data_IF_287978745870
#
_entry.id   IF_287978745870
#
_cell.length_a   1.000
_cell.length_b   1.000
_cell.length_c   1.000
_cell.angle_alpha   90.00
_cell.angle_beta   90.00
_cell.angle_gamma   90.00
#
_symmetry.space_group_name_H-M   'P 1'
#
loop_
_entity.id
_entity.type
_entity.pdbx_description
1 polymer ?
#
# COMPACT_ATOMS: atom_id res chain seq x y z
N UNK A 1 1.35 -22.73 -16.51
CA UNK A 1 1.75 -21.65 -15.98
C UNK A 1 1.39 -20.25 -16.22
N UNK A 2 0.58 -19.38 -16.37
CA UNK A 2 -0.02 -18.50 -16.60
C UNK A 2 1.01 -17.36 -15.97
N UNK A 3 1.72 -16.31 -15.97
CA UNK A 3 2.26 -15.49 -15.59
C UNK A 3 1.72 -14.75 -14.91
N UNK A 4 1.22 -14.27 -13.51
CA UNK A 4 0.63 -13.64 -12.84
C UNK A 4 0.56 -12.04 -13.31
N UNK A 5 1.27 -11.80 -14.22
CA UNK A 5 1.02 -10.31 -15.18
C UNK A 5 -0.22 -10.52 -16.30
N UNK A 6 -0.33 -11.35 -16.34
CA UNK A 6 -1.47 -11.58 -17.43
C UNK A 6 -2.85 -11.98 -17.00
N UNK A 7 -3.31 -11.27 -15.61
CA UNK A 7 -4.63 -11.64 -15.03
C UNK A 7 -5.31 -13.16 -14.64
N UNK A 8 -6.51 -12.95 -13.97
CA UNK A 8 -6.98 -14.49 -14.00
C UNK A 8 -7.18 -15.34 -15.19
N UNK A 9 -6.46 -16.28 -15.06
CA UNK A 9 -6.53 -17.51 -16.07
C UNK A 9 -7.97 -18.04 -16.61
N UNK A 10 -8.33 -18.39 -17.96
CA UNK A 10 -9.17 -18.85 -18.31
C UNK A 10 -9.16 -20.17 -17.46
N UNK A 11 -10.47 -20.68 -16.87
CA UNK A 11 -10.48 -22.13 -16.04
C UNK A 11 -11.83 -22.48 -15.04
N UNK A 12 -11.70 -23.73 -15.06
CA UNK A 12 -12.99 -24.00 -14.17
C UNK A 12 -11.78 -24.00 -12.51
N UNK A 13 -12.68 -23.12 -11.41
CA UNK A 13 -11.73 -23.35 -10.30
C UNK A 13 -12.82 -23.84 -9.19
N UNK A 14 -12.11 -24.40 -8.39
CA UNK A 14 -13.24 -25.35 -7.54
C UNK A 14 -13.29 -24.01 -5.97
N UNK A 15 -14.40 -23.70 -5.51
CA UNK A 15 -14.50 -23.25 -4.33
C UNK A 15 -15.02 -24.13 -3.20
N UNK A 16 -13.22 -23.74 -1.97
CA UNK A 16 -13.02 -24.72 -1.13
C UNK A 16 -12.56 -24.08 0.22
N UNK A 17 -12.46 -24.29 1.02
CA UNK A 17 -11.68 -23.69 2.29
C UNK A 17 -9.70 -24.29 2.20
N UNK A 18 -10.28 -25.01 1.53
CA UNK A 18 -8.05 -25.23 1.14
C UNK A 18 -7.35 -24.54 0.22
N UNK A 19 -6.59 -24.18 0.07
CA UNK A 19 -5.87 -23.35 -0.45
C UNK A 19 -4.81 -24.81 -1.55
N UNK A 20 -5.31 -24.18 -2.76
CA UNK A 20 -4.65 -25.58 -3.98
C UNK A 20 -5.00 -24.81 -4.95
N UNK A 21 -4.03 -24.95 -5.69
CA UNK A 21 -4.18 -24.72 -7.44
C UNK A 21 -5.62 -24.86 -7.75
N UNK A 22 -6.05 -23.88 -8.48
CA UNK A 22 -7.60 -23.75 -9.54
C UNK A 22 -8.25 -23.99 -7.83
N UNK A 23 -8.30 -23.19 -7.20
CA UNK A 23 -9.24 -23.23 -5.89
C UNK A 23 -9.64 -21.35 -5.54
N UNK A 24 -10.72 -21.19 -5.46
CA UNK A 24 -11.26 -19.82 -5.14
C UNK A 24 -11.61 -20.56 -3.14
N UNK A 25 -10.85 -19.83 -2.28
CA UNK A 25 -10.72 -19.71 -1.14
C UNK A 25 -11.90 -18.26 -1.23
N UNK A 26 -12.70 -18.53 0.41
CA UNK A 26 -13.29 -17.11 0.95
C UNK A 26 -14.44 -16.09 0.13
N UNK A 27 -15.06 -17.12 -0.91
CA UNK A 27 -16.08 -16.66 -1.79
C UNK A 27 -17.16 -16.15 -0.72
N UNK A 28 -17.86 -14.71 -0.98
CA UNK A 28 -18.53 -14.20 -0.24
C UNK A 28 -19.95 -13.81 -1.20
N UNK A 29 -20.66 -13.79 -1.19
CA UNK A 29 -21.86 -12.56 -1.64
C UNK A 29 -22.95 -12.20 -0.37
N UNK A 30 -23.30 -10.72 -1.12
CA UNK A 30 -23.93 -10.09 -0.32
C UNK A 30 -23.26 -8.81 1.07
N UNK A 31 -23.94 -8.10 1.47
CA UNK A 31 -23.39 -7.42 2.57
C UNK A 31 -23.65 -8.01 3.94
N UNK A 32 -23.70 -8.82 4.15
CA UNK A 32 -23.72 -9.81 5.12
C UNK A 32 -22.69 -10.71 5.13
N UNK A 33 -22.17 -10.49 4.05
CA UNK A 33 -20.19 -11.35 3.76
C UNK A 33 -21.16 -13.06 4.03
N UNK A 34 -22.08 -13.49 3.75
CA UNK A 34 -22.93 -14.67 3.26
C UNK A 34 -21.42 -16.04 2.82
N UNK A 35 -20.92 -17.02 3.07
CA UNK A 35 -20.29 -17.67 2.38
C UNK A 35 -20.65 -18.71 1.29
N UNK A 36 -20.03 -19.08 0.54
CA UNK A 36 -19.72 -20.06 -0.82
C UNK A 36 -18.91 -21.06 0.10
N UNK A 37 -19.85 -21.78 0.16
CA UNK A 37 -19.32 -23.44 0.85
C UNK A 37 -18.69 -24.44 -0.25
N UNK A 38 -19.09 -24.39 -1.25
CA UNK A 38 -19.12 -25.36 -2.35
C UNK A 38 -19.27 -25.26 -3.73
N UNK A 39 -19.10 -25.57 -4.80
CA UNK A 39 -19.28 -25.31 -6.14
C UNK A 39 -18.11 -24.77 -7.12
N UNK A 40 -18.48 -24.25 -8.48
CA UNK A 40 -17.21 -24.24 -9.36
C UNK A 40 -17.08 -22.50 -9.24
N UNK A 41 -16.42 -21.84 -9.69
CA UNK A 41 -16.50 -20.34 -10.72
C UNK A 41 -15.65 -20.89 -12.12
N UNK A 42 -16.61 -20.36 -13.25
CA UNK A 42 -15.64 -21.04 -14.37
C UNK A 42 -15.22 -19.74 -15.00
N UNK A 43 -14.17 -19.46 -15.40
CA UNK A 43 -13.58 -18.36 -16.30
C UNK A 43 -13.35 -18.47 -17.62
N UNK A 44 -13.97 -17.90 -18.50
CA UNK A 44 -13.68 -17.14 -19.78
C UNK A 44 -13.12 -15.61 -20.47
N UNK A 45 -12.47 -16.21 -21.10
CA UNK A 45 -11.46 -14.82 -20.92
C UNK A 45 -10.84 -14.21 -22.46
N UNK A 46 -11.35 -13.37 -22.93
CA UNK A 46 -10.85 -12.71 -24.56
C UNK A 46 -10.10 -11.47 -24.07
N UNK A 47 -8.64 -11.48 -24.41
CA UNK A 47 -8.70 -10.36 -24.26
C UNK A 47 -8.34 -9.65 -22.50
N UNK A 48 -8.70 -8.85 -22.11
CA UNK A 48 -8.98 -7.75 -21.55
C UNK A 48 -10.54 -8.06 -20.96
N UNK A 49 -11.19 -8.73 -21.74
CA UNK A 49 -13.26 -9.15 -21.40
C UNK A 49 -12.78 -10.48 -20.48
N UNK A 50 -13.79 -10.40 -19.69
CA UNK A 50 -14.08 -11.46 -18.62
C UNK A 50 -15.23 -12.13 -19.18
N UNK A 51 -15.75 -13.40 -18.96
CA UNK A 51 -16.99 -14.04 -18.53
C UNK A 51 -16.91 -14.64 -17.26
N UNK A 52 -17.60 -14.15 -15.88
CA UNK A 52 -17.21 -15.54 -15.45
C UNK A 52 -18.80 -15.98 -14.70
N UNK A 53 -18.73 -17.48 -14.54
CA UNK A 53 -19.82 -18.16 -14.32
C UNK A 53 -19.62 -18.74 -12.93
N UNK A 54 -20.48 -18.11 -12.03
CA UNK A 54 -20.78 -19.29 -10.21
C UNK A 54 -21.50 -20.07 -10.32
N UNK A 55 -21.60 -20.93 -10.29
CA UNK A 55 -22.84 -22.29 -9.66
C UNK A 55 -21.87 -22.72 -8.61
N UNK A 56 -22.65 -22.41 -7.25
CA UNK A 56 -22.29 -22.82 -5.81
C UNK A 56 -23.25 -23.03 -5.02
N UNK A 57 -23.17 -23.62 -3.63
CA UNK A 57 -23.82 -23.44 -2.88
C UNK A 57 -23.44 -23.21 -1.26
N UNK A 58 -24.25 -21.94 -0.73
CA UNK A 58 -23.57 -21.11 0.24
C UNK A 58 -23.71 -21.85 1.79
N UNK A 59 -23.13 -21.62 2.66
CA UNK A 59 -22.87 -22.03 4.19
C UNK A 59 -24.24 -22.50 4.55
N UNK A 60 -25.68 -21.81 4.00
CA UNK A 60 -26.54 -22.73 4.41
C UNK A 60 -27.34 -23.41 3.66
N UNK A 61 -26.40 -24.07 2.86
CA UNK A 61 -27.18 -25.22 1.49
C UNK A 61 -28.02 -24.86 1.09
N UNK A 62 -28.23 -23.73 0.60
CA UNK A 62 -28.52 -22.67 -0.58
C UNK A 62 -27.88 -22.73 -1.69
N UNK A 63 -28.47 -22.78 -2.93
CA UNK A 63 -28.20 -22.67 -4.38
C UNK A 63 -27.93 -20.95 -4.81
N UNK A 64 -26.84 -21.04 -4.94
CA UNK A 64 -26.28 -19.47 -5.57
C UNK A 64 -25.50 -19.66 -7.24
N UNK A 65 -26.29 -18.98 -7.96
CA UNK A 65 -25.84 -18.52 -9.19
C UNK A 65 -24.99 -17.35 -9.26
N UNK A 66 -24.47 -16.93 -10.12
CA UNK A 66 -24.19 -15.55 -10.84
C UNK A 66 -23.15 -15.86 -12.33
N UNK A 67 -23.69 -14.93 -12.91
CA UNK A 67 -23.26 -14.31 -14.24
C UNK A 67 -22.38 -12.99 -14.05
N UNK A 68 -21.31 -13.06 -14.74
CA UNK A 68 -20.56 -11.58 -14.94
C UNK A 68 -19.80 -11.29 -16.44
N UNK A 69 -20.13 -10.60 -17.02
CA UNK A 69 -19.88 -10.34 -18.27
C UNK A 69 -18.57 -8.69 -18.37
N UNK A 70 -17.50 -8.27 -18.52
CA UNK A 70 -17.01 -7.20 -18.67
C UNK A 70 -15.65 -7.20 -18.14
N UNK A 71 -14.81 -6.15 -17.93
CA UNK A 71 -13.49 -6.21 -17.23
C UNK A 71 -13.38 -6.20 -16.03
N UNK A 72 -12.48 -7.02 -15.73
CA UNK A 72 -12.11 -7.02 -14.10
C UNK A 72 -10.89 -6.49 -14.35
N UNK A 73 -10.80 -5.14 -13.21
CA UNK A 73 -9.41 -4.90 -12.30
C UNK A 73 -9.09 -5.22 -11.32
N UNK A 74 -7.53 -6.00 -11.84
CA UNK A 74 -7.28 -6.62 -10.56
C UNK A 74 -5.91 -5.95 -10.32
N UNK A 75 -5.76 -5.96 -9.06
CA UNK A 75 -4.18 -5.55 -8.35
C UNK A 75 -3.30 -6.91 -8.57
N UNK A 76 -1.89 -7.09 -9.01
CA UNK A 76 -0.97 -7.52 -9.20
C UNK A 76 -0.30 -7.41 -7.31
N UNK A 77 -0.50 -7.94 -6.75
CA UNK A 77 0.51 -8.17 -5.21
C UNK A 77 1.61 -8.79 -5.38
N UNK A 78 1.68 -9.64 -6.26
CA UNK A 78 3.04 -11.00 -6.01
C UNK A 78 4.58 -10.26 -6.24
N UNK A 79 4.86 -9.12 -7.04
CA UNK A 79 6.40 -8.89 -7.33
C UNK A 79 6.59 -7.74 -7.19
N UNK A 80 5.35 -6.36 -6.76
CA UNK A 80 6.43 -4.86 -6.46
C UNK A 80 4.91 -4.63 -6.29
N UNK A 81 5.08 -3.98 -4.77
CA UNK A 81 3.88 -3.08 -4.31
C UNK A 81 4.56 -2.11 -4.65
N UNK A 82 3.36 -1.35 -5.67
CA UNK A 82 3.70 0.01 -5.83
C UNK A 82 2.31 0.75 -5.33
N UNK A 83 2.94 1.61 -4.87
CA UNK A 83 2.00 2.97 -4.47
C UNK A 83 2.27 4.12 -4.85
N UNK A 84 0.77 4.31 -5.26
CA UNK A 84 0.79 5.83 -6.01
C UNK A 84 0.38 6.83 -5.54
N UNK A 85 1.13 7.64 -4.13
CA UNK A 85 0.52 8.80 -3.80
C UNK A 85 -0.21 9.65 -4.69
N UNK A 86 -1.51 9.92 -3.35
CA UNK A 86 -2.15 11.39 -4.17
C UNK A 86 -2.14 12.70 -3.42
N UNK A 87 -1.82 12.76 -2.27
CA UNK A 87 -1.82 13.52 -0.86
C UNK A 87 -0.06 13.27 -0.02
N UNK A 88 0.36 14.41 0.30
CA UNK A 88 1.55 14.43 0.59
C UNK A 88 1.59 15.55 2.18
N UNK A 89 1.42 14.80 3.36
CA UNK A 89 2.00 15.30 4.33
C UNK A 89 3.32 15.66 4.89
N UNK A 90 4.06 16.90 4.82
CA UNK A 90 5.07 16.81 5.98
C UNK A 90 4.77 17.92 6.83
N UNK A 91 5.52 17.34 8.10
CA UNK A 91 5.62 18.03 9.57
C UNK A 91 7.16 18.38 9.80
N UNK A 92 7.34 19.10 9.99
CA UNK A 92 8.55 19.46 10.36
C UNK A 92 8.26 19.75 12.26
N UNK A 93 9.16 18.68 12.96
CA UNK A 93 9.46 18.77 14.43
C UNK A 93 10.57 19.86 14.91
N UNK A 94 11.62 20.46 14.12
CA UNK A 94 12.91 21.37 14.23
C UNK A 94 13.72 20.31 14.24
N UNK A 95 14.88 20.77 15.71
CA UNK A 95 16.02 20.52 15.11
C UNK A 95 15.64 19.42 17.06
N UNK A 96 16.75 18.12 16.78
CA UNK A 96 16.69 17.62 18.02
C UNK A 96 18.26 16.68 17.73
N UNK A 97 19.24 16.84 18.71
CA UNK A 97 20.54 16.02 18.48
C UNK A 97 21.28 16.31 17.38
N UNK A 98 21.27 17.80 17.03
CA UNK A 98 21.99 18.43 16.13
C UNK A 98 21.02 18.17 14.17
N UNK A 99 20.05 16.97 14.25
CA UNK A 99 19.26 16.71 13.44
C UNK A 99 18.56 17.34 13.16
N UNK A 100 17.28 17.76 11.72
CA UNK A 100 16.34 18.03 12.12
C UNK A 100 15.46 17.19 11.83
N UNK A 101 14.19 16.72 12.50
CA UNK A 101 13.16 16.34 12.24
C UNK A 101 12.24 16.70 11.11
N UNK A 102 11.87 15.24 9.85
CA UNK A 102 10.53 15.79 9.23
C UNK A 102 10.38 14.33 9.30
N UNK A 103 8.48 14.64 9.22
CA UNK A 103 7.94 13.44 9.05
C UNK A 103 7.34 13.76 7.54
N UNK A 104 7.15 12.71 6.84
CA UNK A 104 6.67 12.38 5.08
C UNK A 104 5.88 11.36 5.40
N UNK A 105 4.27 11.42 5.25
CA UNK A 105 3.25 10.99 4.91
C UNK A 105 2.67 11.01 3.51
N UNK A 106 2.69 10.22 2.69
CA UNK A 106 2.23 9.98 1.71
C UNK A 106 1.29 8.90 1.81
N UNK A 107 -0.03 9.35 1.19
CA UNK A 107 -1.12 8.59 0.98
C UNK A 107 -1.60 8.39 -0.26
N UNK A 108 -2.27 6.98 -0.31
CA UNK A 108 -2.58 6.88 -1.94
C UNK A 108 -4.26 7.20 -2.08
N UNK A 109 -4.95 7.29 -3.18
CA UNK A 109 -6.00 7.41 -3.50
C UNK A 109 -7.25 6.58 -2.68
N UNK A 110 -6.76 5.53 -2.33
CA UNK A 110 -7.77 4.14 -1.66
C UNK A 110 -7.95 4.97 0.05
N UNK A 111 -7.06 5.17 0.64
CA UNK A 111 -7.04 5.76 2.00
C UNK A 111 -7.84 6.81 1.70
N UNK A 112 -7.79 7.93 0.96
CA UNK A 112 -8.71 9.23 0.58
C UNK A 112 -9.78 9.11 0.28
N UNK A 113 -10.41 7.77 -0.44
CA UNK A 113 -11.67 7.97 -0.46
C UNK A 113 -12.28 6.94 -0.12
N UNK A 114 -11.79 6.00 0.92
CA UNK A 114 -12.25 4.89 1.66
C UNK A 114 -12.60 5.71 3.41
N UNK A 115 -11.69 6.41 3.31
CA UNK A 115 -11.91 7.21 4.92
C UNK A 115 -13.55 8.12 5.12
N UNK A 116 -13.52 7.74 6.50
CA UNK A 116 -15.30 8.65 7.32
C UNK A 116 -14.57 9.76 7.70
N UNK A 117 -15.85 10.74 8.05
CA UNK A 117 -15.76 11.93 8.09
C UNK A 117 -14.71 12.03 9.73
N UNK A 118 -14.81 10.67 10.61
CA UNK A 118 -14.00 10.64 11.71
C UNK A 118 -12.55 10.30 11.61
N UNK A 119 -12.36 9.91 10.48
CA UNK A 119 -10.54 9.51 9.82
C UNK A 119 -10.29 8.01 9.49
N UNK A 120 -11.57 7.22 10.07
CA UNK A 120 -11.30 5.67 9.90
C UNK A 120 -11.20 5.47 8.69
N UNK A 121 -10.29 4.60 7.61
CA UNK A 121 -9.55 3.93 6.58
C UNK A 121 -10.20 2.56 6.39
N UNK A 122 -10.95 2.61 5.65
CA UNK A 122 -11.44 0.84 5.30
C UNK A 122 -10.31 0.75 4.53
N UNK A 123 -10.04 0.95 3.49
CA UNK A 123 -9.04 0.57 1.93
C UNK A 123 -8.02 1.54 1.81
N UNK A 124 -6.88 1.48 1.41
CA UNK A 124 -5.78 1.88 1.14
C UNK A 124 -4.49 1.80 2.06
N UNK A 125 -3.49 2.74 1.65
CA UNK A 125 -2.25 2.99 2.30
C UNK A 125 -1.53 4.06 2.39
N UNK A 126 -0.50 4.00 3.34
CA UNK A 126 0.06 5.32 3.64
C UNK A 126 1.43 4.61 3.89
N UNK A 127 2.25 5.90 2.99
CA UNK A 127 3.80 4.96 3.39
C UNK A 127 4.22 6.58 4.64
N UNK A 128 5.00 6.29 5.32
CA UNK A 128 5.42 7.10 6.23
C UNK A 128 6.92 6.89 6.50
N UNK A 129 7.62 8.26 6.22
CA UNK A 129 9.34 8.60 6.29
C UNK A 129 9.38 9.20 7.91
N UNK A 130 10.18 8.59 8.53
CA UNK A 130 10.59 9.40 9.81
C UNK A 130 12.15 10.18 9.28
N UNK A 131 12.10 10.86 8.41
CA UNK A 131 13.40 11.70 7.93
C UNK A 131 14.30 12.57 9.04
N UNK A 132 15.72 12.08 8.44
CA UNK A 132 16.26 12.87 9.91
C UNK A 132 17.22 13.87 8.62
N UNK A 133 17.91 15.09 8.64
CA UNK A 133 18.24 15.32 7.84
C UNK A 133 19.44 16.46 8.91
N UNK A 134 20.47 17.12 7.91
CA UNK A 134 21.86 17.39 8.37
C UNK A 134 20.38 19.48 9.05
N UNK A 135 21.13 19.96 10.10
CA UNK A 135 20.44 20.81 10.89
C UNK A 135 20.13 22.44 9.81
N UNK A 136 18.89 22.33 9.59
CA UNK A 136 18.44 23.33 8.43
C UNK A 136 18.72 24.63 9.32
N UNK A 137 18.64 25.30 8.07
CA UNK A 137 19.30 26.86 8.44
C UNK A 137 17.76 27.82 8.51
N UNK A 138 17.19 27.57 7.42
CA UNK A 138 15.50 27.71 7.12
C UNK A 138 14.42 26.65 7.25
N UNK A 139 13.93 26.47 8.08
CA UNK A 139 12.87 25.40 7.96
C UNK A 139 11.47 25.65 6.90
N UNK A 140 11.91 26.98 6.80
CA UNK A 140 10.18 27.97 5.82
C UNK A 140 10.54 27.18 4.19
N UNK A 141 11.86 26.47 4.32
CA UNK A 141 12.11 25.96 2.59
C UNK A 141 11.75 24.82 2.31
N UNK A 142 11.14 24.01 3.51
CA UNK A 142 10.64 22.99 3.70
C UNK A 142 11.86 21.91 3.98
N UNK A 143 11.30 20.49 2.97
CA UNK A 143 12.26 19.47 3.30
C UNK A 143 13.45 19.40 2.68
N UNK A 144 14.33 19.41 2.55
CA UNK A 144 15.61 19.39 1.75
C UNK A 144 16.38 18.17 1.06
N UNK A 145 16.56 19.13 -0.35
CA UNK A 145 16.75 18.05 -1.45
C UNK A 145 17.82 17.08 -0.97
N UNK A 146 17.30 15.80 -1.73
CA UNK A 146 18.52 15.06 -1.78
C UNK A 146 18.04 13.07 -1.72
N UNK A 147 18.99 12.54 -1.82
CA UNK A 147 18.50 11.15 -1.65
C UNK A 147 19.06 10.27 -0.21
N UNK A 148 18.16 9.89 0.39
CA UNK A 148 17.98 9.29 2.25
C UNK A 148 17.91 7.95 1.69
N UNK A 149 18.88 7.26 2.23
CA UNK A 149 19.17 5.77 2.57
C UNK A 149 18.40 5.59 3.73
N UNK A 150 17.13 4.41 3.63
CA UNK A 150 16.65 3.70 4.83
C UNK A 150 17.87 3.44 5.71
N UNK A 151 18.03 3.40 7.47
CA UNK A 151 18.38 3.01 8.21
C UNK A 151 17.94 2.19 9.17
N UNK A 152 18.38 1.03 9.33
CA UNK A 152 18.64 0.24 10.34
C UNK A 152 18.70 0.59 11.80
N UNK A 153 18.09 1.48 12.35
CA UNK A 153 18.26 2.01 13.60
C UNK A 153 17.84 3.72 13.60
N UNK A 154 18.27 4.51 14.66
CA UNK A 154 17.91 5.80 14.89
C UNK A 154 19.71 6.56 15.46
N UNK A 155 20.25 6.59 13.91
CA UNK A 155 21.19 7.71 14.33
C UNK A 155 21.66 8.07 12.77
N UNK A 156 22.37 9.72 12.62
CA UNK A 156 22.31 10.25 11.85
C UNK A 156 21.57 10.49 10.70
N UNK A 157 21.90 10.94 9.79
CA UNK A 157 21.35 11.77 8.51
C UNK A 157 19.90 10.55 7.35
N UNK A 158 19.33 10.13 7.54
CA UNK A 158 18.96 9.56 6.36
C UNK A 158 17.25 9.08 7.23
N UNK A 159 16.36 8.31 6.32
CA UNK A 159 15.18 7.73 6.65
C UNK A 159 15.53 6.40 8.24
N UNK A 160 14.39 7.27 8.83
CA UNK A 160 14.82 5.88 10.52
C UNK A 160 13.65 5.04 10.12
N UNK A 161 14.51 4.05 10.07
CA UNK A 161 13.52 2.42 10.26
C UNK A 161 14.56 1.73 10.63
N UNK A 162 13.90 0.14 9.95
CA UNK A 162 14.34 -1.11 11.32
C UNK A 162 12.96 -1.16 12.30
N UNK A 163 13.44 -2.74 12.69
CA UNK A 163 12.36 -3.18 13.80
C UNK A 163 12.75 -3.05 15.23
N UNK A 164 13.05 -1.29 15.55
CA UNK A 164 13.28 -0.58 16.67
C UNK A 164 11.69 -0.51 16.96
N UNK A 165 11.33 -0.17 18.33
CA UNK A 165 10.36 -0.14 18.76
C UNK A 165 9.97 1.99 18.85
N UNK A 166 11.00 2.29 18.91
CA UNK A 166 11.42 3.93 18.24
C UNK A 166 11.10 4.34 17.17
N UNK A 167 11.12 3.44 15.80
CA UNK A 167 11.18 3.90 14.60
C UNK A 167 9.83 3.85 14.49
N UNK A 168 9.97 4.82 13.45
CA UNK A 168 8.32 5.41 13.11
C UNK A 168 8.24 5.20 11.18
N UNK A 169 9.16 4.76 10.43
CA UNK A 169 9.33 5.16 9.35
C UNK A 169 8.52 3.46 8.93
N UNK A 170 6.80 3.28 8.37
CA UNK A 170 6.73 2.05 7.87
C UNK A 170 5.63 2.20 6.79
N UNK A 171 5.03 1.42 6.29
CA UNK A 171 3.92 0.87 5.32
C UNK A 171 2.83 0.62 6.14
N UNK A 172 1.15 1.42 5.96
CA UNK A 172 0.33 0.69 6.53
C UNK A 172 -1.19 0.60 5.19
N UNK A 173 -0.67 -0.39 5.57
CA UNK A 173 -1.79 -1.06 4.33
C UNK A 173 -3.44 -1.91 4.78
N UNK A 174 -4.80 -0.92 4.57
CA UNK A 174 -5.64 -1.32 5.27
C UNK A 174 -6.51 -1.50 4.61
N UNK A 175 -7.16 -2.92 5.17
CA UNK A 175 -8.12 -3.53 4.65
C UNK A 175 -8.89 -4.01 5.31
N UNK A 176 -10.35 -3.86 5.11
CA UNK A 176 -11.54 -3.52 5.68
C UNK A 176 -11.26 -3.57 7.23
N UNK A 177 -10.38 -2.10 7.13
CA UNK A 177 -10.75 -1.19 8.72
C UNK A 177 -8.87 -1.29 9.39
N UNK A 178 -9.02 -2.98 9.12
CA UNK A 178 -7.44 -3.31 9.75
C UNK A 178 -6.35 -2.67 9.14
N UNK A 179 -5.09 -2.18 9.52
CA UNK A 179 -3.91 -1.71 9.31
C UNK A 179 -2.92 -3.23 9.34
N UNK A 180 -2.49 -3.25 7.95
CA UNK A 180 -1.41 -4.47 8.31
C UNK A 180 0.44 -3.37 8.13
N UNK A 181 1.01 -4.23 9.29
CA UNK A 181 1.85 -2.50 9.75
C UNK A 181 3.03 -2.92 9.15
N UNK A 182 4.22 -2.62 7.88
CA UNK A 182 5.27 -3.27 7.81
C UNK A 182 6.48 -2.13 8.18
N UNK A 183 7.54 -2.29 8.75
CA UNK A 183 8.37 -1.32 9.22
C UNK A 183 9.51 -1.72 8.55
N UNK A 184 9.76 0.24 6.68
CA UNK A 184 10.37 -0.06 6.94
C UNK A 184 12.35 -0.40 6.97
N UNK A 185 13.12 -1.29 6.34
CA UNK A 185 14.43 -1.73 6.47
C UNK A 185 15.61 -1.43 5.69
N UNK A 186 15.19 -1.37 4.23
CA UNK A 186 15.99 -0.85 3.32
C UNK A 186 15.84 -0.42 2.57
N UNK A 187 16.38 0.42 1.06
CA UNK A 187 16.04 1.73 0.10
C UNK A 187 16.59 2.84 0.13
N UNK A 188 16.19 3.61 -0.87
CA UNK A 188 15.94 4.93 -0.43
C UNK A 188 15.13 5.60 -1.20
N UNK A 189 14.86 6.98 -0.90
CA UNK A 189 13.77 8.08 -0.65
C UNK A 189 14.88 9.25 -1.24
N UNK A 190 14.31 9.62 -2.68
CA UNK A 190 14.78 11.03 -3.59
C UNK A 190 14.01 12.23 -3.33
N UNK A 191 14.42 13.32 -2.58
CA UNK A 191 13.44 14.66 -2.84
C UNK A 191 14.36 15.33 -3.38
N UNK A 192 13.74 15.71 -4.59
CA UNK A 192 13.82 17.27 -5.31
C UNK A 192 12.67 18.00 -5.07
N UNK A 193 12.87 19.08 -5.38
CA UNK A 193 11.90 20.49 -4.84
C UNK A 193 11.98 21.39 -6.03
N UNK A 194 10.85 22.45 -6.35
CA UNK A 194 10.97 23.95 -7.31
C UNK A 194 10.21 24.75 -6.20
N UNK A 195 10.33 25.34 -5.94
CA UNK A 195 9.25 26.09 -4.90
C UNK A 195 8.21 25.42 -3.60
N UNK A 196 7.25 25.32 -3.92
CA UNK A 196 6.30 24.38 -2.99
C UNK A 196 6.12 23.48 -3.93
N UNK A 197 7.23 23.23 -5.08
CA UNK A 197 6.57 21.81 -5.93
C UNK A 197 7.53 20.44 -5.59
N UNK A 198 7.11 19.79 -4.97
CA UNK A 198 8.33 18.71 -4.82
C UNK A 198 7.87 17.56 -5.65
N UNK A 199 9.31 16.42 -5.96
CA UNK A 199 9.66 15.38 -6.71
C UNK A 199 10.14 14.17 -5.66
N UNK A 200 8.90 13.35 -5.36
CA UNK A 200 9.17 12.42 -4.10
C UNK A 200 9.34 11.08 -4.58
N UNK A 201 10.51 10.39 -5.27
CA UNK A 201 10.78 8.84 -5.50
C UNK A 201 11.47 7.56 -4.31
N UNK A 202 10.66 6.72 -4.38
CA UNK A 202 11.28 5.56 -3.93
C UNK A 202 11.53 4.42 -4.63
N UNK A 203 12.34 3.93 -4.39
CA UNK A 203 12.94 2.62 -4.76
C UNK A 203 13.77 1.59 -4.37
N UNK A 204 13.33 0.45 -4.23
CA UNK A 204 13.81 -0.71 -3.22
C UNK A 204 13.65 -0.73 -1.87
N UNK A 205 12.21 -0.19 -1.65
CA UNK A 205 12.27 -0.17 -0.44
C UNK A 205 11.94 -1.31 0.18
N UNK A 206 12.12 -1.65 1.44
CA UNK A 206 12.14 -3.39 1.66
C UNK A 206 11.36 -3.46 3.36
N UNK A 207 10.41 -4.49 3.62
CA UNK A 207 9.60 -4.28 5.02
C UNK A 207 10.20 -5.25 5.68
N UNK A 208 9.86 -5.25 6.91
CA UNK A 208 10.84 -6.03 8.20
C UNK A 208 9.50 -7.32 8.06
N UNK A 209 10.09 -8.57 8.52
CA UNK A 209 9.21 -9.23 8.07
C UNK A 209 8.35 -10.16 7.00
N UNK A 210 8.56 -9.54 5.78
CA UNK A 210 8.17 -9.83 3.96
C UNK A 210 9.30 -10.16 3.82
N UNK A 211 8.96 -11.66 3.13
CA UNK A 211 9.58 -12.71 2.33
C UNK A 211 10.03 -11.64 0.28
N UNK A 212 10.28 -10.73 0.44
CA UNK A 212 10.68 -9.76 -0.49
C UNK A 212 9.93 -8.96 -0.73
N UNK A 213 9.20 -8.15 -0.24
CA UNK A 213 8.57 -7.19 -1.10
C UNK A 213 9.46 -6.09 -1.31
N UNK A 214 9.58 -5.66 -2.58
CA UNK A 214 10.15 -4.03 -2.80
C UNK A 214 9.72 -3.18 -3.25
N UNK A 215 9.17 -2.40 -2.79
CA UNK A 215 8.23 -0.78 -2.86
C UNK A 215 9.03 -0.04 -3.79
N UNK A 216 8.51 0.48 -4.98
CA UNK A 216 8.71 1.28 -5.76
C UNK A 216 7.43 2.42 -5.64
N UNK A 217 7.74 3.39 -6.12
CA UNK A 217 6.83 4.42 -6.51
C UNK A 217 7.30 6.18 -6.37
N UNK A 218 6.58 6.87 -6.84
CA UNK A 218 6.75 8.30 -6.70
C UNK A 218 5.86 9.53 -7.07
N UNK A 219 5.35 10.70 -6.38
CA UNK A 219 4.63 11.28 -5.90
C UNK A 219 5.24 12.90 -6.74
N UNK A 220 4.53 13.37 -7.40
CA UNK A 220 4.90 14.78 -8.11
C UNK A 220 3.63 15.89 -7.54
N UNK A 221 3.92 17.02 -6.91
CA UNK A 221 2.73 17.46 -6.44
C UNK A 221 3.59 18.74 -5.53
N UNK A 222 2.10 19.76 -4.82
CA UNK A 222 2.20 20.23 -3.82
C UNK A 222 1.86 19.38 -2.54
N UNK A 223 3.06 19.47 -1.32
CA UNK A 223 2.80 18.74 -0.36
C UNK A 223 1.83 19.97 0.65
N UNK A 224 1.58 19.22 1.25
CA UNK A 224 0.85 19.82 2.61
C UNK A 224 1.85 20.28 3.91
N UNK A 225 2.32 21.35 4.19
CA UNK A 225 3.33 21.25 5.04
C UNK A 225 2.63 22.36 6.76
N UNK A 226 3.47 21.45 7.41
CA UNK A 226 3.00 21.60 8.47
C UNK A 226 4.50 22.04 9.84
N UNK A 227 4.16 23.41 10.07
CA UNK A 227 5.20 23.81 11.00
C UNK A 227 5.16 23.57 12.47
N UNK A 228 5.42 22.10 12.99
CA UNK A 228 5.23 21.61 14.38
C UNK A 228 6.32 21.95 15.62
N UNK A 229 7.43 22.74 15.30
CA UNK A 229 8.29 23.31 15.82
C UNK A 229 7.53 24.02 17.38
N UNK A 230 8.36 23.71 18.37
CA UNK A 230 8.02 24.27 19.60
C UNK A 230 8.72 25.62 19.96
#
# INVERSE_FOLDING_TARGET
DATEQDGIPAGIYTITEDYAPNTVTWATYDEEMTYLSTGTVTVERDGEEYKVTVDAVDEYDAPFKADFAGQIYYENTSEQASISPREVYVVCYGEKDGLTNWYITLVDRGYLTTRDAVGNCYYGSILHFDLRSDAANDYADGVPEGTFAVRNGQSGVGIWGGDNAACTSFLAEYFSGSPAIGKLTEGNVTIARDGEWYEISFDGLTLAGSDQTSLTGSYEGRVQYIDARE
#
